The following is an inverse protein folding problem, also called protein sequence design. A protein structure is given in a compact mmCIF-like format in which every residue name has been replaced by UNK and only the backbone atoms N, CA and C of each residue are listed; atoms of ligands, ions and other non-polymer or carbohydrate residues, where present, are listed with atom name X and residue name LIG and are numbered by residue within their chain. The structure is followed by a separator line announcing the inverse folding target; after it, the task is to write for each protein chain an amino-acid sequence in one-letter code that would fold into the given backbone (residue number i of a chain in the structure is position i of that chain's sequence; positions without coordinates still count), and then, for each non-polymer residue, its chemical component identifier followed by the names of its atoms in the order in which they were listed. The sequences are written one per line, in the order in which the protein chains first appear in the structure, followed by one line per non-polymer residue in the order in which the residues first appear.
data_IF_690659279672
#
_entry.id   IF_690659279672
#
_cell.length_a   1.000
_cell.length_b   1.000
_cell.length_c   1.000
_cell.angle_alpha   90.00
_cell.angle_beta   90.00
_cell.angle_gamma   90.00
#
_symmetry.space_group_name_H-M   'P 1'
#
loop_
_entity.id
_entity.type
_entity.pdbx_description
1 polymer ?
#
# COMPACT_ATOMS: atom_id res chain seq x y z
N UNK A 1 -9.57 -10.61 2.16
CA UNK A 1 -10.12 -10.28 3.14
C UNK A 1 -10.59 -9.00 2.87
N UNK A 2 -9.93 -8.06 2.01
CA UNK A 2 -10.09 -6.93 1.52
C UNK A 2 -10.57 -6.93 0.24
N UNK A 3 -11.52 -7.55 -0.29
CA UNK A 3 -11.78 -7.56 -1.56
C UNK A 3 -13.45 -6.50 -1.81
N UNK A 4 -13.91 -6.71 -0.45
CA UNK A 4 -15.44 -6.06 -0.22
C UNK A 4 -15.21 -4.50 0.22
N UNK A 5 -13.71 -4.04 1.04
CA UNK A 5 -13.36 -2.71 1.29
C UNK A 5 -12.97 -2.24 -0.34
N UNK A 6 -11.95 -2.85 -0.78
CA UNK A 6 -11.64 -2.31 -2.18
C UNK A 6 -12.46 -2.22 -3.53
N UNK A 7 -13.74 -2.84 -3.34
CA UNK A 7 -14.94 -2.92 -4.02
C UNK A 7 -16.09 -1.57 -3.57
N UNK A 8 -15.66 -1.06 -2.39
CA UNK A 8 -16.21 -0.07 -1.73
C UNK A 8 -15.86 1.33 -2.16
N UNK A 9 -14.55 1.52 -2.23
CA UNK A 9 -13.23 2.54 -2.39
C UNK A 9 -14.10 3.08 -4.30
N UNK A 10 -13.67 1.65 -4.96
CA UNK A 10 -14.02 1.18 -6.07
C UNK A 10 -15.50 2.23 -6.85
N UNK A 11 -16.59 1.95 -6.08
CA UNK A 11 -18.11 2.23 -6.45
C UNK A 11 -17.87 4.09 -5.73
N UNK A 12 -16.77 4.58 -5.10
CA UNK A 12 -16.60 6.10 -5.08
C UNK A 12 -15.67 6.73 -5.68
N UNK A 13 -15.23 5.81 -6.98
CA UNK A 13 -14.55 6.31 -7.44
C UNK A 13 -12.94 6.34 -7.92
N UNK A 14 -12.42 5.66 -6.47
CA UNK A 14 -10.93 5.25 -6.70
C UNK A 14 -10.58 4.17 -7.00
N UNK A 15 -9.17 4.42 -7.80
CA UNK A 15 -8.18 3.21 -7.84
C UNK A 15 -8.07 2.74 -6.72
N UNK A 16 -8.34 1.03 -6.07
CA UNK A 16 -8.42 0.76 -4.82
C UNK A 16 -7.14 -0.69 -5.15
N UNK A 17 -6.45 -0.53 -4.46
CA UNK A 17 -5.34 -2.20 -4.43
C UNK A 17 -5.30 -2.67 -3.00
N UNK A 18 -4.74 -3.77 -2.97
CA UNK A 18 -4.71 -4.45 -1.70
C UNK A 18 -3.51 -5.52 -1.77
N UNK A 19 -2.38 -5.56 -1.35
CA UNK A 19 -1.08 -6.19 -1.52
C UNK A 19 -0.29 -6.98 0.02
N UNK A 20 -0.58 -8.12 -0.52
CA UNK A 20 -0.31 -9.57 0.25
C UNK A 20 1.32 -9.01 0.02
N UNK A 21 1.12 -8.95 1.53
CA UNK A 21 2.82 -8.61 2.30
C UNK A 21 3.90 -9.43 2.19
N UNK A 22 5.31 -9.24 1.98
CA UNK A 22 6.29 -10.23 2.00
C UNK A 22 6.34 -11.33 2.65
N UNK A 23 6.19 -12.67 2.09
CA UNK A 23 6.16 -13.93 2.77
C UNK A 23 4.53 -14.49 2.91
N UNK A 24 3.12 -13.83 2.37
CA UNK A 24 2.20 -14.18 2.69
C UNK A 24 1.37 -14.51 1.48
N UNK A 25 0.61 -15.09 1.45
CA UNK A 25 -0.05 -15.28 0.55
C UNK A 25 0.57 -15.81 -1.19
N UNK A 26 0.06 -14.50 -1.69
CA UNK A 26 0.85 -14.88 -3.32
C UNK A 26 2.06 -14.13 -3.10
N UNK A 27 2.66 -13.81 -2.10
CA UNK A 27 3.97 -13.09 -2.50
C UNK A 27 5.49 -13.80 -1.48
N UNK A 28 6.00 -14.04 -2.36
CA UNK A 28 7.35 -14.55 -2.02
C UNK A 28 8.08 -13.89 -0.77
N UNK A 29 9.10 -14.56 -0.67
CA UNK A 29 10.01 -14.47 0.57
C UNK A 29 9.87 -14.89 2.25
N UNK A 30 10.23 -14.15 3.01
CA UNK A 30 9.91 -14.51 4.89
C UNK A 30 9.00 -13.70 5.21
N UNK A 31 8.54 -14.00 5.60
CA UNK A 31 7.09 -13.30 6.76
C UNK A 31 7.79 -12.82 8.02
N UNK A 32 8.15 -11.49 8.33
CA UNK A 32 8.54 -10.97 9.45
C UNK A 32 7.64 -9.60 9.66
N UNK A 33 6.50 -9.64 10.58
CA UNK A 33 5.55 -8.95 10.86
C UNK A 33 6.16 -7.99 11.62
N UNK A 34 5.88 -6.53 11.72
CA UNK A 34 6.85 -5.08 11.73
C UNK A 34 8.17 -5.44 11.61
N UNK A 35 8.41 -6.37 10.44
CA UNK A 35 9.86 -6.04 10.52
C UNK A 35 10.02 -5.03 9.54
N UNK A 36 11.62 -4.94 9.22
CA UNK A 36 12.28 -3.29 8.34
C UNK A 36 11.51 -3.79 7.02
N UNK A 37 11.40 -4.61 6.11
CA UNK A 37 10.70 -4.96 5.13
C UNK A 37 9.73 -3.98 4.88
N UNK A 38 8.54 -3.48 5.53
CA UNK A 38 7.45 -2.95 5.34
C UNK A 38 7.52 -1.97 5.17
N UNK A 39 8.30 -0.75 5.38
CA UNK A 39 8.84 0.36 4.33
C UNK A 39 9.31 0.45 2.80
N UNK A 40 10.31 -0.62 2.67
CA UNK A 40 10.69 -0.40 1.09
C UNK A 40 9.70 -1.16 0.10
N UNK A 41 9.09 -2.27 1.21
CA UNK A 41 7.82 -2.86 0.29
C UNK A 41 7.08 -2.19 -0.22
N UNK A 42 6.58 -1.94 0.57
CA UNK A 42 5.22 -0.05 1.06
C UNK A 42 6.08 1.10 -0.09
N UNK A 43 7.06 1.63 0.06
CA UNK A 43 7.52 2.87 -0.81
C UNK A 43 7.73 2.31 -2.33
N UNK A 44 7.58 0.66 -2.63
CA UNK A 44 7.98 0.52 -4.07
C UNK A 44 6.62 0.13 -4.15
N UNK A 45 5.43 -0.23 -3.45
CA UNK A 45 4.07 -0.64 -4.23
C UNK A 45 3.37 1.10 -4.46
N UNK A 46 3.67 2.05 -3.52
CA UNK A 46 3.53 3.35 -4.04
C UNK A 46 3.65 3.75 -5.39
N UNK A 47 5.37 3.83 -5.47
CA UNK A 47 5.99 4.27 -6.62
C UNK A 47 5.36 3.37 -7.87
N UNK A 48 5.21 1.90 -7.57
CA UNK A 48 4.50 1.14 -9.01
C UNK A 48 3.28 1.52 -9.30
N UNK A 49 2.09 1.72 -8.38
CA UNK A 49 0.87 2.16 -8.13
C UNK A 49 0.84 3.93 -9.17
N UNK A 50 1.97 4.69 -8.58
CA UNK A 50 2.00 5.97 -9.39
C UNK A 50 2.57 5.90 -10.92
N UNK A 51 3.01 4.77 -11.08
CA UNK A 51 3.02 4.74 -12.71
C UNK A 51 2.22 3.71 -13.63
N UNK A 52 1.11 3.69 -13.41
CA UNK A 52 -0.09 2.95 -13.76
C UNK A 52 -0.87 3.86 -14.37
N UNK A 53 -1.12 3.90 -15.71
CA UNK A 53 -2.22 4.78 -16.25
C UNK A 53 -3.42 4.97 -15.59
N UNK A 54 -4.12 3.80 -15.18
CA UNK A 54 -5.40 3.79 -14.26
C UNK A 54 -5.07 5.07 -12.74
N UNK A 55 -3.60 5.46 -12.40
CA UNK A 55 -3.97 6.04 -11.46
C UNK A 55 -4.68 7.73 -11.50
N UNK A 56 -4.24 7.99 -12.61
CA UNK A 56 -4.71 9.22 -13.47
C UNK A 56 -3.15 10.84 -13.22
N UNK A 57 -2.18 10.16 -12.32
CA UNK A 57 -1.55 11.13 -11.82
C UNK A 57 -1.58 11.51 -10.04
N UNK A 58 -3.10 10.96 -10.07
CA UNK A 58 -3.77 11.28 -9.02
C UNK A 58 -2.85 11.10 -7.16
N UNK A 59 -3.53 11.50 -6.06
CA UNK A 59 -3.00 11.34 -5.33
C UNK A 59 -3.04 10.12 -4.55
N UNK A 60 -1.75 9.10 -3.83
CA UNK A 60 -2.09 7.68 -3.38
C UNK A 60 -1.90 8.25 -1.85
N UNK A 61 -3.18 7.07 -1.52
CA UNK A 61 -3.45 6.97 0.12
C UNK A 61 -3.37 5.98 0.45
N UNK A 62 -2.08 5.57 1.73
CA UNK A 62 -2.04 4.38 2.45
C UNK A 62 -2.73 4.06 3.15
N UNK A 63 -3.88 3.39 3.53
CA UNK A 63 -4.82 3.12 4.83
C UNK A 63 -4.80 2.12 5.66
N UNK A 64 -5.43 2.17 6.53
CA UNK A 64 -5.62 0.32 7.15
C UNK A 64 -5.80 0.65 8.69
N UNK A 65 -6.06 -0.64 9.28
CA UNK A 65 -6.18 -0.96 10.59
C UNK A 65 -5.14 -2.07 10.75
N UNK A 66 -4.93 -1.57 12.53
CA UNK A 66 -4.15 -2.99 12.99
C UNK A 66 -2.97 -3.19 11.94
N UNK A 67 -2.63 -4.31 11.65
CA UNK A 67 -1.21 -4.51 10.85
C UNK A 67 -1.02 -3.57 10.08
N UNK A 68 -2.01 -3.38 9.12
CA UNK A 68 -2.31 -2.62 7.80
C UNK A 68 -2.06 -1.28 8.20
N UNK A 69 -2.56 -0.79 8.93
CA UNK A 69 -1.97 0.46 10.48
C UNK A 69 -0.53 0.63 10.23
N UNK A 70 -0.04 0.12 10.69
CA UNK A 70 1.49 -0.39 10.42
C UNK A 70 2.32 -0.06 9.21
N UNK A 71 1.90 -0.73 8.24
CA UNK A 71 2.27 -0.80 6.94
C UNK A 71 2.26 0.52 6.42
N UNK A 72 1.10 1.48 6.59
CA UNK A 72 0.61 2.45 6.04
C UNK A 72 1.56 3.69 6.80
N UNK A 73 1.75 3.34 8.36
CA UNK A 73 2.46 4.46 8.45
C UNK A 73 4.00 4.27 8.25
N UNK A 74 4.44 2.93 8.53
CA UNK A 74 5.90 2.73 8.26
C UNK A 74 6.56 3.20 6.81
N UNK A 75 5.66 2.92 5.76
CA UNK A 75 5.74 3.45 4.38
C UNK A 75 5.57 5.08 4.16
N UNK A 76 4.50 6.09 4.81
CA UNK A 76 4.85 7.24 4.76
C UNK A 76 6.13 8.17 5.32
N UNK A 77 6.89 6.85 6.93
CA UNK A 77 7.43 7.44 7.33
C UNK A 77 9.20 7.03 6.68
N UNK A 78 9.31 6.66 5.93
CA UNK A 78 11.09 5.62 5.55
C UNK A 78 10.84 5.79 3.66
N UNK A 79 9.55 6.10 3.09
CA UNK A 79 10.11 6.42 2.02
C UNK A 79 10.06 7.55 1.34
N UNK A 80 11.10 7.63 0.38
CA UNK A 80 11.77 9.04 -0.62
C UNK A 80 11.31 9.22 -1.87
N UNK A 81 10.72 10.35 -2.11
CA UNK A 81 10.46 10.66 -3.02
C UNK A 81 9.10 10.39 -3.54
N UNK A 82 9.28 9.87 -5.20
CA UNK A 82 7.63 8.97 -5.47
C UNK A 82 7.13 8.00 -4.47
N UNK A 83 7.69 7.06 -3.92
CA UNK A 83 7.75 6.27 -2.94
C UNK A 83 6.44 6.47 -2.15
N UNK A 84 6.57 7.53 -1.57
CA UNK A 84 5.57 8.22 -0.34
C UNK A 84 4.00 8.38 -0.59
N UNK A 85 3.12 7.93 -0.21
CA UNK A 85 2.16 8.18 -0.20
C UNK A 85 1.56 9.96 0.50
N UNK A 86 0.94 10.27 -0.37
CA UNK A 86 0.33 11.56 -0.22
C UNK A 86 -0.68 11.99 0.75
N UNK A 87 -1.16 10.74 1.79
CA UNK A 87 -1.52 11.11 3.13
C UNK A 87 -1.89 9.80 3.93
N UNK A 88 -1.74 9.89 5.07
CA UNK A 88 -2.15 8.45 6.08
C UNK A 88 -3.53 8.12 6.20
N UNK A 89 -4.63 7.24 6.40
CA UNK A 89 -5.62 7.34 6.62
C UNK A 89 -5.89 6.10 8.11
#
# INVERSE_FOLDING_TARGET
AHQAELRGWAAHGFAALAQDVRGRHGSPGTWHPYGKHEEGDGAATVAWAREQTWSGGGPVVAAGSSYAAHCALVTALGAPGDGRPDAVI
#
